data_IF_445981133890
#
_entry.id   IF_445981133890
#
_cell.length_a   1.000
_cell.length_b   1.000
_cell.length_c   1.000
_cell.angle_alpha   90.00
_cell.angle_beta   90.00
_cell.angle_gamma   90.00
#
_symmetry.space_group_name_H-M   'P 1'
#
loop_
_entity.id
_entity.type
_entity.pdbx_description
1 polymer ?
#
# COMPACT_ATOMS: atom_id res chain seq x y z
N UNK A 1 9.53 -18.83 -10.53
CA UNK A 1 8.22 -18.23 -11.19
C UNK A 1 8.29 -16.71 -10.75
N UNK A 2 8.26 -15.76 -11.62
CA UNK A 2 8.93 -14.75 -12.01
C UNK A 2 7.21 -13.98 -11.31
N UNK A 3 7.59 -13.21 -10.04
CA UNK A 3 6.50 -12.21 -9.56
C UNK A 3 5.84 -11.03 -10.37
N UNK A 4 4.89 -10.89 -10.15
CA UNK A 4 4.23 -10.03 -10.91
C UNK A 4 3.92 -8.98 -10.57
N UNK A 5 4.17 -8.77 -9.21
CA UNK A 5 4.33 -6.92 -8.30
C UNK A 5 5.66 -7.20 -7.51
N UNK A 6 6.87 -7.67 -8.62
CA UNK A 6 8.42 -7.73 -8.30
C UNK A 6 8.71 -6.03 -7.77
N UNK A 7 8.43 -4.96 -8.34
CA UNK A 7 8.48 -4.02 -8.10
C UNK A 7 7.81 -2.84 -6.73
N UNK A 8 7.07 -3.54 -6.33
CA UNK A 8 6.23 -3.15 -4.78
C UNK A 8 7.33 -4.26 -4.19
N UNK A 9 7.31 -5.46 -4.51
CA UNK A 9 8.47 -6.70 -3.47
C UNK A 9 9.83 -5.82 -3.39
N UNK A 10 10.18 -4.70 -4.07
CA UNK A 10 11.34 -3.98 -4.22
C UNK A 10 11.86 -2.93 -3.63
N UNK A 11 10.69 -2.39 -3.49
CA UNK A 11 10.06 -0.91 -2.95
C UNK A 11 10.18 -1.37 -1.55
N UNK A 12 9.38 -2.35 -0.93
CA UNK A 12 9.23 -2.87 0.47
C UNK A 12 10.48 -3.07 1.38
N UNK A 13 11.34 -3.85 0.33
CA UNK A 13 12.39 -4.29 0.50
C UNK A 13 13.42 -2.93 0.72
N UNK A 14 13.43 -2.05 -0.03
CA UNK A 14 14.18 -0.76 0.53
C UNK A 14 13.66 -0.20 1.27
N UNK A 15 12.03 0.39 1.06
CA UNK A 15 11.66 0.51 2.40
C UNK A 15 11.73 0.09 3.95
N UNK A 16 12.48 -1.36 4.37
CA UNK A 16 12.30 -1.90 5.07
C UNK A 16 14.15 -1.98 5.39
N UNK A 17 14.90 -1.51 4.82
CA UNK A 17 16.06 -1.66 4.69
C UNK A 17 16.37 -0.07 5.49
N UNK A 18 15.48 0.77 4.90
CA UNK A 18 15.87 2.67 4.81
C UNK A 18 15.69 2.22 6.83
N UNK A 19 13.93 1.71 6.99
CA UNK A 19 13.97 1.73 8.44
C UNK A 19 14.73 0.98 9.16
N UNK A 20 15.49 -0.14 8.80
CA UNK A 20 16.31 -0.75 9.70
C UNK A 20 17.60 0.00 10.01
N UNK A 21 18.02 0.48 9.26
CA UNK A 21 19.07 1.56 9.52
C UNK A 21 18.85 3.08 10.02
N UNK A 22 17.45 3.23 10.22
CA UNK A 22 17.48 4.88 10.84
C UNK A 22 17.30 3.91 12.24
N UNK A 23 16.34 2.48 12.72
CA UNK A 23 16.06 2.08 13.81
C UNK A 23 17.71 1.21 14.40
N UNK A 24 18.52 1.34 14.11
CA UNK A 24 20.07 1.06 14.48
C UNK A 24 20.72 2.34 14.52
N UNK A 25 20.58 3.40 13.68
CA UNK A 25 20.69 4.78 14.24
C UNK A 25 20.12 5.20 15.27
N UNK A 26 18.89 4.72 15.67
CA UNK A 26 17.86 5.25 17.08
C UNK A 26 18.34 4.87 17.93
N UNK A 27 19.15 3.24 18.20
CA UNK A 27 19.54 2.55 18.98
C UNK A 27 20.99 3.12 19.82
N UNK A 28 21.76 3.46 18.89
CA UNK A 28 23.36 4.47 19.51
C UNK A 28 22.54 5.89 19.50
N UNK A 29 21.51 6.27 19.47
CA UNK A 29 21.32 7.83 19.93
C UNK A 29 20.61 7.80 20.85
N UNK A 30 19.75 7.11 21.41
CA UNK A 30 19.15 6.78 22.64
C UNK A 30 20.00 6.03 23.49
N UNK A 31 21.19 6.05 23.38
CA UNK A 31 22.04 5.51 24.28
C UNK A 31 22.49 7.03 25.48
N UNK A 32 22.77 6.73 26.76
CA UNK A 32 22.80 8.10 27.27
C UNK A 32 24.04 8.72 27.54
N UNK A 33 24.65 8.47 26.15
CA UNK A 33 26.22 9.47 26.17
C UNK A 33 26.04 9.76 24.79
N UNK A 34 24.93 9.90 23.70
CA UNK A 34 25.40 9.79 22.71
C UNK A 34 25.64 11.24 21.89
N UNK A 35 26.68 11.44 21.01
CA UNK A 35 26.50 12.55 21.12
C UNK A 35 27.38 12.54 19.35
N UNK A 36 26.91 13.90 18.51
CA UNK A 36 27.55 14.06 17.43
C UNK A 36 28.77 14.74 17.68
N UNK A 37 30.01 14.53 16.75
CA UNK A 37 31.25 14.85 17.02
C UNK A 37 31.20 15.92 15.12
N UNK A 38 31.55 16.92 15.33
CA UNK A 38 32.38 17.59 13.95
C UNK A 38 33.76 18.16 14.15
N UNK A 39 33.97 18.38 13.00
CA UNK A 39 35.48 19.19 12.81
C UNK A 39 36.66 18.73 13.57
N UNK A 40 37.38 17.08 13.46
CA UNK A 40 37.61 16.25 13.88
C UNK A 40 37.41 16.02 15.44
N UNK A 41 36.16 16.29 15.99
CA UNK A 41 35.96 16.07 17.29
C UNK A 41 36.25 17.72 18.19
N UNK A 42 36.30 18.88 17.67
CA UNK A 42 36.37 20.31 17.96
C UNK A 42 35.12 20.49 18.45
N UNK A 43 34.25 19.80 17.41
CA UNK A 43 32.70 19.87 18.25
C UNK A 43 31.71 19.11 18.41
N UNK A 44 31.35 19.69 19.82
CA UNK A 44 30.70 18.14 20.57
C UNK A 44 29.07 18.96 20.57
N UNK A 45 27.98 17.75 19.97
CA UNK A 45 26.86 17.96 20.15
C UNK A 45 26.32 17.04 21.13
N UNK A 46 25.78 16.90 22.14
CA UNK A 46 24.87 15.63 22.94
C UNK A 46 23.52 15.64 22.30
N UNK A 47 22.87 14.47 21.80
CA UNK A 47 21.65 14.36 22.15
C UNK A 47 20.54 14.56 22.65
N UNK A 48 20.01 15.45 23.29
CA UNK A 48 19.68 16.02 24.37
C UNK A 48 18.23 14.86 24.22
N UNK A 49 17.42 14.55 25.27
CA UNK A 49 15.95 14.27 24.99
C UNK A 49 14.87 14.59 24.20
N UNK A 50 14.69 15.79 24.06
CA UNK A 50 13.87 16.18 23.29
C UNK A 50 14.31 16.30 22.22
N UNK A 51 15.36 15.77 21.66
CA UNK A 51 15.96 16.05 20.43
C UNK A 51 15.37 14.23 19.71
N UNK A 52 16.19 13.71 20.95
CA UNK A 52 15.89 11.52 20.99
C UNK A 52 14.17 11.39 20.77
N UNK A 53 13.48 12.12 21.31
CA UNK A 53 12.22 12.12 21.40
C UNK A 53 11.53 12.36 19.89
N UNK A 54 12.12 13.65 19.11
CA UNK A 54 11.98 14.53 18.02
C UNK A 54 12.39 12.77 16.63
N UNK A 55 13.15 12.14 17.26
CA UNK A 55 13.82 11.07 16.23
C UNK A 55 12.89 10.07 16.85
N UNK A 56 12.47 9.58 17.78
CA UNK A 56 11.76 8.63 17.56
C UNK A 56 10.61 8.58 17.30
N UNK A 57 9.58 9.79 17.28
CA UNK A 57 8.89 10.57 16.51
C UNK A 57 9.00 9.98 14.96
N UNK A 58 9.77 10.35 14.56
CA UNK A 58 9.80 10.51 13.01
C UNK A 58 9.67 9.26 12.12
N UNK A 59 10.09 7.58 13.24
CA UNK A 59 9.35 6.63 12.96
C UNK A 59 7.98 6.37 12.78
N UNK A 60 7.42 6.94 13.24
CA UNK A 60 6.00 6.44 12.56
C UNK A 60 5.33 7.54 11.23
N UNK A 61 5.80 8.38 10.61
CA UNK A 61 6.43 8.83 9.37
C UNK A 61 6.87 8.20 8.63
N UNK A 62 8.10 7.42 8.84
CA UNK A 62 9.02 6.77 7.77
C UNK A 62 8.39 5.62 7.02
N UNK A 63 7.53 5.23 8.90
CA UNK A 63 6.89 3.82 8.44
C UNK A 63 5.44 4.16 7.62
N UNK A 64 4.63 5.04 7.87
CA UNK A 64 3.60 5.47 6.92
C UNK A 64 3.95 5.44 5.91
N UNK A 65 4.72 6.50 5.08
CA UNK A 65 5.33 6.59 3.86
C UNK A 65 5.64 5.11 3.37
N UNK A 66 5.96 4.64 4.23
CA UNK A 66 6.33 3.10 3.65
C UNK A 66 5.38 2.33 2.91
N UNK A 67 3.91 2.70 3.65
CA UNK A 67 2.49 1.97 4.02
C UNK A 67 1.92 2.58 2.50
N UNK A 68 1.95 3.89 2.54
CA UNK A 68 1.25 4.42 1.71
C UNK A 68 2.04 4.29 0.17
N UNK A 69 3.34 4.19 0.11
CA UNK A 69 3.91 3.80 -0.98
C UNK A 69 4.40 2.53 -1.70
N UNK A 70 4.17 1.43 -0.26
CA UNK A 70 3.54 0.64 -1.17
C UNK A 70 2.60 -0.31 -1.52
N UNK A 71 1.56 0.20 -1.21
CA UNK A 71 0.26 -0.12 -1.45
C UNK A 71 -0.09 0.98 -2.50
N UNK A 72 0.07 1.87 -2.73
CA UNK A 72 -0.02 2.87 -4.48
C UNK A 72 0.80 1.75 -5.40
N UNK A 73 1.61 1.37 -5.10
CA UNK A 73 2.94 0.72 -6.31
C UNK A 73 1.88 -0.43 -6.24
N UNK A 74 1.27 -1.09 -5.62
CA UNK A 74 0.81 -2.23 -5.49
C UNK A 74 -0.74 -2.00 -6.50
N UNK A 75 -1.39 -1.14 -6.43
CA UNK A 75 -2.42 -0.92 -7.28
C UNK A 75 -2.06 -0.52 -8.47
N UNK A 76 -0.97 0.36 -8.65
CA UNK A 76 -0.25 0.30 -10.06
C UNK A 76 0.19 -0.94 -10.55
N UNK A 77 0.92 -1.85 -10.15
CA UNK A 77 1.13 -3.23 -10.76
C UNK A 77 -0.22 -4.46 -11.29
N UNK A 78 -1.53 -4.14 -10.13
CA UNK A 78 -2.58 -4.75 -10.52
C UNK A 78 -2.87 -3.88 -11.60
N UNK A 79 -3.12 -3.23 -12.21
CA UNK A 79 -3.57 -2.42 -13.15
C UNK A 79 -3.08 -2.81 -14.58
N UNK A 80 -1.56 -2.50 -13.99
CA UNK A 80 -0.61 -3.00 -15.59
C UNK A 80 -1.18 -4.25 -15.54
N UNK A 81 -0.59 -5.37 -14.73
CA UNK A 81 -1.12 -6.80 -14.32
C UNK A 81 -2.38 -7.09 -15.46
N UNK A 82 -3.09 -6.50 -15.09
CA UNK A 82 -4.57 -6.86 -15.67
C UNK A 82 -4.81 -6.22 -16.93
N UNK A 83 -4.79 -4.83 -17.13
CA UNK A 83 -4.32 -4.43 -18.44
C UNK A 83 -3.43 -5.01 -19.61
N UNK A 84 -2.51 -5.55 -19.54
CA UNK A 84 -1.80 -6.67 -20.20
C UNK A 84 -2.13 -7.73 -20.56
N UNK A 85 -2.99 -8.47 -19.67
CA UNK A 85 -3.85 -9.51 -20.12
C UNK A 85 -5.40 -9.42 -20.07
N UNK A 86 -6.05 -8.35 -19.93
CA UNK A 86 -7.51 -8.83 -20.41
C UNK A 86 -7.75 -7.84 -21.60
N UNK A 87 -8.70 -8.38 -22.19
CA UNK A 87 -8.91 -7.58 -23.52
C UNK A 87 -10.63 -6.88 -23.47
N UNK A 88 -10.90 -6.89 -22.07
CA UNK A 88 -12.39 -6.29 -22.17
C UNK A 88 -12.99 -6.60 -20.94
N UNK A 89 -13.98 -5.47 -20.13
CA UNK A 89 -15.05 -5.62 -19.47
C UNK A 89 -15.53 -6.55 -19.24
N UNK A 90 -16.10 -7.42 -19.85
CA UNK A 90 -17.37 -8.14 -20.05
C UNK A 90 -15.96 -9.66 -19.50
N UNK A 91 -15.12 -9.88 -20.07
CA UNK A 91 -14.06 -10.89 -19.13
C UNK A 91 -13.56 -10.99 -17.43
N UNK A 92 -14.03 -9.65 -16.68
CA UNK A 92 -13.26 -9.49 -15.54
C UNK A 92 -14.36 -10.08 -14.63
N UNK A 93 -14.01 -10.27 -13.56
CA UNK A 93 -14.96 -11.05 -12.39
C UNK A 93 -16.37 -9.66 -11.85
N UNK A 94 -16.98 -10.33 -11.16
CA UNK A 94 -18.41 -9.09 -11.00
C UNK A 94 -17.49 -7.96 -10.44
N UNK A 95 -16.69 -8.27 -9.56
CA UNK A 95 -16.35 -7.08 -7.95
C UNK A 95 -15.57 -6.13 -9.37
N UNK A 96 -14.45 -6.17 -10.49
CA UNK A 96 -13.81 -5.24 -10.90
C UNK A 96 -14.74 -5.00 -12.36
N UNK A 97 -15.79 -5.62 -12.93
CA UNK A 97 -16.68 -5.00 -13.98
C UNK A 97 -17.53 -4.03 -13.55
N UNK A 98 -17.93 -4.49 -11.97
CA UNK A 98 -18.83 -3.22 -11.28
C UNK A 98 -18.12 -2.07 -10.46
N UNK A 99 -16.80 -2.12 -10.43
CA UNK A 99 -15.34 -0.97 -10.11
C UNK A 99 -15.39 -0.34 -11.46
N UNK A 100 -15.27 -1.03 -12.98
CA UNK A 100 -15.26 -0.17 -14.48
C UNK A 100 -16.79 0.59 -14.72
N UNK A 101 -17.69 -0.19 -14.23
CA UNK A 101 -18.99 0.25 -14.43
C UNK A 101 -19.53 1.94 -13.45
N UNK A 102 -19.01 1.63 -12.07
CA UNK A 102 -19.01 2.70 -11.34
C UNK A 102 -18.31 3.94 -11.69
N UNK A 103 -16.97 3.67 -12.31
CA UNK A 103 -16.37 4.56 -12.75
C UNK A 103 -16.96 5.65 -13.94
N UNK A 104 -17.67 4.86 -14.83
CA UNK A 104 -18.39 5.81 -15.43
C UNK A 104 -19.83 6.05 -15.17
N UNK A 105 -20.42 5.47 -14.36
CA UNK A 105 -21.39 6.17 -13.59
C UNK A 105 -21.03 7.46 -12.41
N UNK A 106 -19.94 7.85 -11.92
CA UNK A 106 -19.52 8.90 -11.33
C UNK A 106 -19.46 10.23 -12.75
N UNK A 107 -20.00 11.22 -12.95
CA UNK A 107 -19.79 12.39 -12.89
C UNK A 107 -18.15 13.08 -13.45
N UNK A 108 -17.25 11.92 -13.49
CA UNK A 108 -15.69 12.42 -13.45
C UNK A 108 -15.19 11.78 -14.94
N UNK A 109 -15.99 10.98 -15.72
CA UNK A 109 -15.52 10.27 -16.69
C UNK A 109 -16.18 11.12 -18.10
N UNK A 110 -15.46 11.76 -18.86
CA UNK A 110 -16.28 12.45 -20.37
C UNK A 110 -16.83 11.27 -21.19
N UNK A 111 -18.34 11.08 -21.25
CA UNK A 111 -18.86 10.30 -22.18
C UNK A 111 -18.48 10.98 -23.39
N UNK A 112 -18.10 10.05 -24.28
CA UNK A 112 -17.08 10.28 -25.52
C UNK A 112 -18.05 9.57 -26.67
N UNK A 113 -17.24 9.53 -28.23
CA UNK A 113 -17.83 8.62 -28.98
C UNK A 113 -16.57 7.99 -29.12
N UNK A 114 -15.36 8.04 -28.38
CA UNK A 114 -14.08 7.09 -28.91
C UNK A 114 -14.65 6.15 -27.44
N UNK A 115 -15.08 6.57 -26.59
CA UNK A 115 -14.85 5.45 -25.33
C UNK A 115 -16.61 4.67 -25.10
N UNK A 116 -17.55 4.97 -26.09
CA UNK A 116 -18.63 4.40 -25.99
C UNK A 116 -18.74 3.46 -27.40
N UNK A 117 -17.28 3.40 -27.94
CA UNK A 117 -17.63 2.88 -29.33
C UNK A 117 -17.99 1.10 -29.24
N UNK A 118 -18.61 0.63 -30.17
CA UNK A 118 -18.53 -1.39 -30.26
C UNK A 118 -17.35 -1.57 -30.77
N UNK A 119 -17.26 -2.53 -30.09
CA UNK A 119 -17.19 -3.10 -28.94
C UNK A 119 -17.59 -2.37 -27.60
N UNK A 120 -18.53 -2.24 -26.75
CA UNK A 120 -18.13 -1.31 -25.95
C UNK A 120 -17.28 -1.63 -24.48
N UNK A 121 -17.70 -2.95 -24.22
CA UNK A 121 -16.72 -3.68 -23.22
C UNK A 121 -15.14 -3.45 -22.88
N UNK A 122 -14.75 -3.34 -24.42
CA UNK A 122 -13.04 -3.02 -24.97
C UNK A 122 -13.14 -1.66 -24.58
N UNK A 123 -13.94 -0.46 -24.96
CA UNK A 123 -13.49 0.67 -24.84
C UNK A 123 -13.53 1.10 -23.12
N UNK A 124 -14.39 0.50 -22.40
CA UNK A 124 -14.53 0.81 -21.00
C UNK A 124 -13.32 0.60 -20.74
N UNK A 125 -13.10 -0.66 -20.80
CA UNK A 125 -12.12 -1.39 -20.08
C UNK A 125 -10.67 -0.31 -20.51
N UNK A 126 -10.52 0.01 -21.74
CA UNK A 126 -9.54 0.57 -22.25
C UNK A 126 -9.39 1.93 -21.15
N UNK A 127 -10.05 2.62 -21.20
CA UNK A 127 -10.67 4.22 -20.95
C UNK A 127 -10.27 4.23 -19.38
N UNK A 128 -10.93 2.91 -18.71
CA UNK A 128 -10.26 2.61 -17.23
C UNK A 128 -9.45 2.71 -16.95
N UNK A 129 -8.32 1.81 -17.55
CA UNK A 129 -7.12 1.66 -17.59
C UNK A 129 -5.78 3.01 -17.92
N UNK A 130 -5.93 3.80 -18.94
CA UNK A 130 -5.77 4.61 -19.30
C UNK A 130 -6.09 6.05 -18.33
N UNK A 131 -7.51 6.12 -17.61
CA UNK A 131 -7.26 6.63 -16.45
C UNK A 131 -6.75 6.65 -15.45
N UNK A 132 -6.60 5.31 -15.29
CA UNK A 132 -5.38 5.06 -13.76
C UNK A 132 -4.15 5.49 -14.45
N UNK A 133 -3.60 5.45 -15.45
CA UNK A 133 -2.24 5.46 -16.53
C UNK A 133 -1.96 6.44 -15.99
N UNK A 134 -2.64 7.33 -16.88
CA UNK A 134 -2.55 8.93 -16.87
C UNK A 134 -2.73 10.28 -15.15
N UNK A 135 -2.85 9.14 -14.30
CA UNK A 135 -3.31 10.13 -12.64
C UNK A 135 -1.65 10.07 -12.48
N UNK A 136 -1.58 11.52 -11.94
CA UNK A 136 0.01 12.04 -10.62
C UNK A 136 -0.09 11.02 -9.85
N UNK A 137 0.84 10.04 -8.82
CA UNK A 137 0.92 9.42 -7.71
C UNK A 137 0.18 10.60 -6.59
N UNK A 138 -0.07 11.40 -6.59
CA UNK A 138 -1.02 12.10 -5.62
C UNK A 138 -2.54 11.78 -5.81
N UNK A 139 -2.91 11.37 -6.86
CA UNK A 139 -4.56 11.28 -7.56
C UNK A 139 -4.50 10.09 -7.16
N UNK A 140 -3.74 9.25 -7.54
CA UNK A 140 -3.25 7.28 -7.59
C UNK A 140 -3.39 7.37 -5.60
N UNK A 141 -2.78 8.09 -4.71
CA UNK A 141 -2.95 8.16 -3.51
C UNK A 141 -3.95 8.25 -2.85
N UNK A 142 -5.01 9.60 -3.58
CA UNK A 142 -6.19 10.14 -2.85
C UNK A 142 -7.45 9.00 -3.53
N UNK A 143 -7.10 8.36 -4.12
CA UNK A 143 -8.36 7.32 -4.84
C UNK A 143 -8.35 5.92 -4.26
N UNK A 144 -6.73 5.29 -3.98
CA UNK A 144 -6.80 3.97 -3.52
C UNK A 144 -7.07 4.11 -2.80
N UNK A 145 -6.85 4.97 -0.94
CA UNK A 145 -6.93 5.63 0.21
C UNK A 145 -7.23 6.36 0.27
N UNK A 146 -8.63 6.93 0.34
CA UNK A 146 -9.20 8.33 1.07
C UNK A 146 -9.48 8.42 2.32
N UNK A 147 -8.30 8.59 3.45
CA UNK A 147 -8.36 8.76 4.43
C UNK A 147 -7.10 7.94 5.56
N UNK A 148 -5.94 7.67 4.29
CA UNK A 148 -4.91 7.34 4.78
C UNK A 148 -4.74 5.72 4.82
N UNK A 149 -3.19 5.00 5.07
CA UNK A 149 -3.78 3.86 4.59
C UNK A 149 -3.69 3.03 6.46
N UNK A 150 -4.61 1.79 6.35
CA UNK A 150 -4.75 1.13 7.22
C UNK A 150 -5.23 -0.43 6.86
N UNK A 151 -4.96 -1.31 7.88
CA UNK A 151 -5.79 -2.66 7.33
C UNK A 151 -7.34 -2.87 6.78
N UNK A 152 -7.87 -1.94 7.19
CA UNK A 152 -9.01 -2.02 6.80
C UNK A 152 -9.41 -1.46 5.21
N UNK A 153 -8.45 -0.45 5.19
CA UNK A 153 -8.21 0.29 3.72
C UNK A 153 -7.99 -0.19 2.46
N UNK A 154 -6.87 -1.08 2.69
CA UNK A 154 -6.64 -2.11 2.38
C UNK A 154 -6.58 -3.05 2.07
N UNK A 155 -7.62 -4.11 2.62
CA UNK A 155 -9.00 -4.98 2.61
C UNK A 155 -9.77 -4.24 2.00
N UNK A 156 -10.06 -3.71 2.10
CA UNK A 156 -11.55 -2.53 1.41
C UNK A 156 -11.11 -2.49 -0.56
N UNK A 157 -10.22 -2.12 -0.41
CA UNK A 157 -9.69 -1.98 -1.60
C UNK A 157 -9.06 -3.14 -2.58
N UNK A 158 -9.05 -3.93 -1.61
CA UNK A 158 -8.22 -5.28 -2.24
C UNK A 158 -9.78 -6.13 -2.82
N UNK A 159 -10.88 -5.91 -1.94
CA UNK A 159 -11.92 -6.59 -2.13
C UNK A 159 -12.70 -6.27 -3.45
N UNK A 160 -12.57 -4.61 -3.63
CA UNK A 160 -13.11 -3.72 -5.02
C UNK A 160 -12.42 -4.91 -6.29
N UNK A 161 -11.30 -5.06 -6.51
CA UNK A 161 -10.72 -5.98 -7.32
C UNK A 161 -10.93 -7.68 -7.20
N UNK A 162 -12.02 -7.96 -6.37
CA UNK A 162 -11.70 -9.43 -6.23
C UNK A 162 -10.92 -10.39 -5.99
N UNK A 163 -9.76 -9.42 -4.57
CA UNK A 163 -9.11 -10.45 -4.55
C UNK A 163 -9.64 -11.10 -3.30
N UNK A 164 -11.03 -10.77 -2.74
CA UNK A 164 -11.76 -11.29 -1.49
C UNK A 164 -12.79 -11.20 -1.98
N UNK A 165 -13.71 -12.47 -1.81
CA UNK A 165 -15.15 -12.76 -1.92
C UNK A 165 -15.85 -11.53 -1.58
N UNK A 166 -17.17 -10.94 -1.63
CA UNK A 166 -17.92 -10.15 -1.50
C UNK A 166 -18.59 -10.39 0.45
N UNK A 167 -18.29 -11.64 0.14
CA UNK A 167 -18.87 -12.37 1.51
C UNK A 167 -18.29 -12.36 2.63
N UNK A 168 -16.84 -12.19 2.61
CA UNK A 168 -16.38 -11.47 3.62
C UNK A 168 -16.48 -10.19 3.78
N UNK A 169 -16.41 -9.90 4.93
CA UNK A 169 -17.40 -8.82 5.91
C UNK A 169 -16.08 -8.02 6.76
N UNK A 170 -14.98 -8.68 6.72
CA UNK A 170 -13.86 -8.47 7.82
C UNK A 170 -12.15 -8.96 6.60
N UNK A 171 -10.98 -7.53 7.35
CA UNK A 171 -10.44 -8.30 7.18
C UNK A 171 -9.68 -9.34 7.27
N UNK A 172 -9.13 -10.28 6.67
CA UNK A 172 -8.18 -11.66 7.51
C UNK A 172 -7.42 -11.41 8.44
N UNK A 173 -7.03 -11.92 9.31
CA UNK A 173 -6.37 -11.79 10.46
C UNK A 173 -4.47 -11.87 10.15
N UNK A 174 -4.46 -13.02 9.45
CA UNK A 174 -2.88 -12.36 8.88
C UNK A 174 -2.41 -11.22 8.12
N UNK A 175 -3.87 -10.64 7.37
CA UNK A 175 -3.56 -9.34 6.32
C UNK A 175 -3.51 -8.21 7.76
N UNK A 176 -4.27 -8.30 8.82
CA UNK A 176 -4.51 -6.72 9.56
C UNK A 176 -3.38 -6.69 10.58
N UNK A 177 -2.78 -6.07 11.06
CA UNK A 177 -2.26 -6.13 12.36
C UNK A 177 -2.18 -4.37 12.77
N UNK A 178 -2.48 -3.97 14.42
CA UNK A 178 -2.67 -2.87 15.29
C UNK A 178 -2.00 -2.39 14.75
N UNK A 179 -0.49 -2.42 14.58
CA UNK A 179 0.47 -1.38 14.07
C UNK A 179 0.18 -0.85 13.07
N UNK A 180 -0.35 -1.18 11.85
CA UNK A 180 -0.89 -0.21 10.45
C UNK A 180 -1.78 0.78 11.08
N UNK A 181 -2.92 0.35 12.09
CA UNK A 181 -3.39 1.20 12.81
C UNK A 181 -2.74 2.66 13.35
N UNK A 182 -2.00 1.89 14.50
CA UNK A 182 -0.88 3.02 15.19
C UNK A 182 -0.65 3.78 14.41
N UNK A 183 0.25 3.40 13.74
CA UNK A 183 1.48 4.26 12.27
C UNK A 183 0.32 4.78 11.90
N UNK A 184 -0.94 5.05 11.38
CA UNK A 184 -2.00 6.04 10.38
C UNK A 184 -2.08 6.78 11.92
N UNK A 185 -2.61 6.78 12.97
CA UNK A 185 -3.44 7.50 13.96
C UNK A 185 -2.07 8.19 14.41
N UNK A 186 -0.87 7.92 14.69
CA UNK A 186 0.41 8.88 14.94
C UNK A 186 0.55 9.72 14.05
N UNK A 187 0.98 9.57 12.42
CA UNK A 187 0.82 10.32 11.65
C UNK A 187 -0.26 11.13 11.52
N UNK A 188 -1.53 11.00 11.64
CA UNK A 188 -2.52 11.95 11.37
C UNK A 188 -2.62 12.77 12.54
N UNK A 189 -2.27 12.48 14.12
CA UNK A 189 -1.86 13.44 15.13
C UNK A 189 -1.06 14.40 14.50
N UNK A 190 0.51 13.62 14.32
CA UNK A 190 1.62 14.79 14.15
C UNK A 190 0.98 15.71 12.87
N UNK A 191 0.33 15.21 11.85
CA UNK A 191 0.39 16.00 10.52
C UNK A 191 -1.21 17.30 10.82
N UNK A 192 -1.95 17.00 11.96
CA UNK A 192 -3.18 18.02 12.36
C UNK A 192 -2.70 19.14 13.31
N UNK A 193 -1.18 18.74 13.52
CA UNK A 193 -0.90 19.21 14.64
C UNK A 193 -1.14 19.24 16.11
N UNK A 194 -2.01 18.03 16.68
CA UNK A 194 -2.67 17.54 17.81
C UNK A 194 -1.48 17.34 18.25
N UNK A 195 -0.31 16.79 18.17
CA UNK A 195 0.77 15.95 19.35
C UNK A 195 1.95 16.43 18.50
N UNK A 196 3.17 17.44 19.48
CA UNK A 196 4.43 17.70 18.75
C UNK A 196 4.79 16.40 18.37
N UNK A 197 6.11 16.56 17.56
CA UNK A 197 7.06 15.36 18.11
C UNK A 197 7.72 15.02 19.10
N UNK A 198 8.49 16.17 19.65
CA UNK A 198 8.56 15.65 21.53
C UNK A 198 8.05 15.35 21.98
N UNK A 199 6.56 15.48 22.43
CA UNK A 199 5.40 14.78 23.15
C UNK A 199 5.05 13.46 22.68
N UNK A 200 5.04 12.79 21.50
CA UNK A 200 4.86 11.88 20.87
C UNK A 200 6.36 10.54 21.19
N UNK A 201 7.18 11.59 20.68
CA UNK A 201 8.27 10.56 20.60
C UNK A 201 8.07 9.95 22.29
N UNK A 202 7.99 11.15 23.23
CA UNK A 202 7.87 10.55 24.88
C UNK A 202 7.60 9.72 25.03
N UNK A 203 6.72 9.50 24.37
CA UNK A 203 5.80 8.09 24.34
C UNK A 203 6.23 6.89 24.03
N UNK A 204 6.81 6.82 23.18
CA UNK A 204 7.13 5.79 22.24
C UNK A 204 8.60 5.31 22.82
N UNK A 205 7.88 3.94 23.39
CA UNK A 205 10.03 3.02 23.82
C UNK A 205 10.25 2.40 22.65
N UNK A 206 11.44 2.56 22.32
CA UNK A 206 12.67 2.20 21.07
C UNK A 206 12.45 0.82 20.72
N UNK A 207 11.53 -0.53 21.38
CA UNK A 207 11.83 -1.93 21.84
C UNK A 207 10.04 -1.58 21.04
N UNK A 208 9.33 -0.81 21.20
CA UNK A 208 7.96 -1.05 20.72
C UNK A 208 7.91 -0.87 19.57
N UNK A 209 8.66 0.53 19.17
CA UNK A 209 8.85 0.93 17.58
C UNK A 209 9.44 -0.21 16.81
N UNK A 210 10.28 -0.90 17.07
CA UNK A 210 11.01 -2.26 16.12
C UNK A 210 9.84 -3.14 16.49
N UNK A 211 9.57 -3.35 17.26
CA UNK A 211 8.21 -4.41 17.07
C UNK A 211 7.21 -3.93 15.95
N UNK A 212 6.60 -2.81 16.08
CA UNK A 212 5.56 -2.32 14.94
C UNK A 212 6.28 -2.20 14.23
N UNK A 213 6.89 -1.88 13.46
CA UNK A 213 8.12 -1.87 12.16
C UNK A 213 8.11 -3.28 11.24
N UNK A 214 8.74 -4.36 12.14
CA UNK A 214 8.83 -5.30 11.75
C UNK A 214 6.83 -5.83 11.52
N UNK A 215 5.89 -5.62 12.12
CA UNK A 215 4.72 -5.72 12.31
C UNK A 215 4.05 -5.48 10.89
N UNK A 216 4.36 -4.12 10.61
CA UNK A 216 3.64 -3.48 9.20
C UNK A 216 4.75 -3.85 8.10
N UNK A 217 5.64 -4.60 8.39
CA UNK A 217 6.66 -4.82 7.09
C UNK A 217 5.94 -6.19 6.86
N UNK A 218 5.72 -6.77 7.67
CA UNK A 218 5.56 -8.49 7.57
C UNK A 218 3.65 -8.50 6.93
N UNK A 219 3.13 -7.64 7.51
CA UNK A 219 1.70 -7.66 6.83
C UNK A 219 1.47 -7.18 5.70
N UNK A 220 2.15 -5.98 5.33
CA UNK A 220 2.31 -5.52 3.72
C UNK A 220 3.12 -6.79 3.08
N UNK A 221 4.06 -7.55 3.49
CA UNK A 221 4.47 -8.40 2.50
C UNK A 221 3.31 -9.50 2.37
N UNK A 222 2.57 -9.79 3.10
CA UNK A 222 1.54 -10.85 3.40
C UNK A 222 0.34 -10.44 2.19
N UNK A 223 0.41 -9.14 2.03
CA UNK A 223 -0.38 -8.68 1.68
C UNK A 223 -0.19 -8.67 -0.31
N UNK A 224 0.65 -7.98 -0.06
CA UNK A 224 1.50 -8.38 -1.68
C UNK A 224 1.66 -9.48 -2.54
N UNK A 225 2.11 -10.79 -1.73
CA UNK A 225 2.21 -11.83 -1.81
C UNK A 225 0.53 -12.81 -2.10
N UNK A 226 -0.36 -11.85 -1.77
CA UNK A 226 -2.14 -12.44 -1.85
C UNK A 226 -2.05 -12.18 -3.20
N UNK A 227 -1.98 -10.77 -3.11
CA UNK A 227 -2.00 -9.88 -5.41
C UNK A 227 -1.39 -10.71 -5.52
N UNK A 228 0.22 -10.90 -5.63
CA UNK A 228 0.84 -11.82 -6.73
C UNK A 228 0.20 -13.18 -6.94
N UNK A 229 -0.67 -14.19 -5.95
CA UNK A 229 -1.51 -15.18 -6.04
C UNK A 229 -3.00 -14.87 -7.01
N UNK A 230 -3.50 -14.15 -6.29
CA UNK A 230 -4.53 -13.38 -6.93
C UNK A 230 -4.28 -13.22 -8.96
N UNK A 231 -3.12 -12.54 -9.32
CA UNK A 231 -3.06 -12.40 -10.47
C UNK A 231 -2.46 -13.14 -11.33
N UNK A 232 -1.49 -14.42 -10.45
CA UNK A 232 -1.15 -15.07 -11.07
C UNK A 232 -2.23 -16.56 -11.73
N UNK A 233 -3.14 -16.65 -10.97
CA UNK A 233 -4.42 -17.61 -10.80
C UNK A 233 -5.35 -16.78 -11.87
N UNK A 234 -5.11 -15.53 -12.45
CA UNK A 234 -5.94 -14.78 -12.79
C UNK A 234 -7.29 -14.78 -12.50
N UNK A 235 -7.74 -14.48 -11.06
CA UNK A 235 -8.98 -14.71 -9.91
C UNK A 235 -9.36 -12.88 -10.62
N UNK A 236 -8.96 -12.38 -11.25
CA UNK A 236 -9.44 -11.05 -11.73
C UNK A 236 -10.55 -11.24 -13.60
N UNK A 237 -10.41 -12.72 -13.70
CA UNK A 237 -11.43 -13.50 -15.01
C UNK A 237 -12.35 -13.81 -14.27
N UNK A 238 -13.70 -13.56 -15.15
CA UNK A 238 -14.99 -14.06 -14.43
C UNK A 238 -15.08 -15.73 -14.72
N UNK A 239 -14.16 -16.34 -15.56
CA UNK A 239 -13.65 -17.73 -15.82
C UNK A 239 -12.24 -17.84 -15.29
N UNK A 240 -11.86 -18.33 -14.37
CA UNK A 240 -9.82 -18.15 -14.20
C UNK A 240 -10.05 -19.90 -14.33
N UNK A 241 -8.44 -19.74 -15.08
CA UNK A 241 -7.51 -20.94 -15.54
C UNK A 241 -7.98 -22.16 -15.10
N UNK A 242 -8.09 -22.21 -13.87
CA UNK A 242 -8.41 -23.61 -12.78
C UNK A 242 -9.73 -24.06 -13.75
N UNK A 243 -10.76 -23.71 -13.64
CA UNK A 243 -11.88 -24.18 -14.45
C UNK A 243 -11.83 -24.68 -15.88
N UNK A 244 -11.10 -24.73 -16.50
CA UNK A 244 -10.71 -24.84 -18.13
C UNK A 244 -9.87 -26.13 -17.75
N UNK A 245 -9.89 -26.75 -16.84
CA UNK A 245 -8.85 -27.85 -16.63
C UNK A 245 -9.99 -28.93 -16.81
N UNK A 246 -10.83 -29.59 -17.66
CA UNK A 246 -11.49 -30.54 -17.13
C UNK A 246 -11.77 -31.42 -18.94
N UNK A 247 -11.64 -31.50 -19.84
CA UNK A 247 -11.91 -32.28 -20.56
C UNK A 247 -12.72 -33.51 -20.07
N UNK A 248 -14.08 -33.52 -20.02
CA UNK A 248 -15.06 -35.05 -20.01
C UNK A 248 -14.61 -35.60 -21.22
N UNK A 249 -13.25 -36.38 -21.13
CA UNK A 249 -13.46 -37.50 -22.15
C UNK A 249 -14.68 -38.84 -22.09
N UNK A 250 -15.42 -38.31 -23.06
CA UNK A 250 -17.06 -39.52 -23.23
C UNK A 250 -15.91 -40.86 -23.91
#
# INVERSE_FOLDING_TARGET
MTQLVATTMDLLRTRGREMLSYLAFLELAVENDAHITAYNGQRKLALDKPLTHVLKANVSLLLYSAMEASTVSLLDEMHDAIGKNCGGADLLNDQLFLLVARRFKGHKTDITKDNTRRPLHEHLFKTWITDWNDRSQREKRQIGFSGGVDGLEIFNQLQRFGVFPPEVSKPPTRLTHKALQHTRARRNRLAHGEISFEDLGQTLALASLRSEVRAVFRTLRRVILEVDAFLHQRLYLAVPLSAVALPTTA
#
